data_IF_359737007941
#
_entry.id   IF_359737007941
#
_cell.length_a   1.000
_cell.length_b   1.000
_cell.length_c   1.000
_cell.angle_alpha   90.00
_cell.angle_beta   90.00
_cell.angle_gamma   90.00
#
_symmetry.space_group_name_H-M   'P 1'
#
loop_
_entity.id
_entity.type
_entity.pdbx_description
1 polymer ?
#
# COMPACT_ATOMS: atom_id res chain seq x y z
N UNK A 1 10.70 25.52 -4.03
CA UNK A 1 9.97 25.02 -5.15
C UNK A 1 9.99 23.50 -5.32
N UNK A 2 9.29 22.72 -5.17
CA UNK A 2 9.37 20.91 -5.21
C UNK A 2 9.93 20.39 -6.12
N UNK A 3 11.11 19.33 -5.72
CA UNK A 3 11.43 18.30 -6.35
C UNK A 3 11.26 17.20 -6.64
N UNK A 4 9.72 16.87 -6.69
CA UNK A 4 9.28 15.48 -7.25
C UNK A 4 8.65 15.21 -8.17
N UNK A 5 9.15 15.55 -9.49
CA UNK A 5 9.03 15.17 -10.72
C UNK A 5 9.39 13.65 -10.55
N UNK A 6 8.72 12.70 -9.81
CA UNK A 6 8.58 11.09 -10.44
C UNK A 6 8.23 10.91 -11.76
N UNK A 7 9.12 10.49 -12.29
CA UNK A 7 8.52 10.40 -13.58
C UNK A 7 8.33 8.79 -13.63
N UNK A 8 7.05 8.63 -13.77
CA UNK A 8 6.21 7.77 -13.55
C UNK A 8 6.47 6.81 -14.61
N UNK A 9 6.84 5.71 -14.59
CA UNK A 9 7.10 4.60 -15.51
C UNK A 9 5.58 4.04 -16.15
N UNK A 10 5.15 4.59 -17.45
CA UNK A 10 3.55 4.22 -17.56
C UNK A 10 3.85 3.07 -18.54
N UNK A 11 4.77 2.38 -18.79
CA UNK A 11 5.13 1.35 -19.57
C UNK A 11 4.19 0.29 -19.16
N UNK A 12 3.85 -0.07 -18.44
CA UNK A 12 2.62 -0.75 -17.71
C UNK A 12 1.35 -0.11 -18.10
N UNK A 13 0.72 0.78 -18.97
CA UNK A 13 -0.76 1.10 -19.11
C UNK A 13 -0.97 0.27 -20.74
N UNK A 14 0.42 0.28 -21.25
CA UNK A 14 -0.79 -0.08 -22.56
C UNK A 14 -1.24 -1.52 -22.82
N UNK A 15 -0.87 -2.36 -21.95
CA UNK A 15 -1.52 -3.84 -21.16
C UNK A 15 -3.01 -3.47 -20.50
N UNK A 16 -4.50 -2.73 -20.78
CA UNK A 16 -5.10 -2.67 -20.89
C UNK A 16 -6.04 -3.05 -19.45
N UNK A 17 -5.45 -3.73 -18.48
CA UNK A 17 -5.50 -4.04 -17.20
C UNK A 17 -5.75 -2.48 -16.22
N UNK A 18 -6.80 -1.95 -16.54
CA UNK A 18 -7.42 -0.72 -15.94
C UNK A 18 -7.56 -1.16 -14.07
N UNK A 19 -6.53 -0.51 -13.83
CA UNK A 19 -6.45 -0.73 -12.49
C UNK A 19 -7.54 -0.06 -11.94
N UNK A 20 -7.82 -0.84 -11.12
CA UNK A 20 -9.25 -0.93 -10.01
C UNK A 20 -9.32 0.61 -9.24
N UNK A 21 -7.91 1.00 -8.73
CA UNK A 21 -7.72 1.62 -7.58
C UNK A 21 -6.63 2.77 -8.22
N UNK A 22 -6.30 4.19 -8.33
CA UNK A 22 -5.44 5.09 -8.71
C UNK A 22 -4.34 4.93 -8.00
N UNK A 23 -3.36 5.34 -8.85
CA UNK A 23 -2.10 5.51 -7.88
C UNK A 23 -1.73 6.52 -6.94
N UNK A 24 -3.20 7.04 -6.32
CA UNK A 24 -2.69 8.12 -5.10
C UNK A 24 -3.69 7.33 -4.05
N UNK A 25 -4.28 6.58 -4.17
CA UNK A 25 -4.62 5.10 -3.44
C UNK A 25 -3.49 4.44 -2.81
N UNK A 26 -2.55 4.34 -3.50
CA UNK A 26 -1.62 3.47 -3.35
C UNK A 26 -0.59 3.58 -2.32
N UNK A 27 -0.39 5.17 -2.58
CA UNK A 27 0.41 5.94 -2.34
C UNK A 27 0.21 6.63 -0.49
N UNK A 28 -1.39 6.81 -0.50
CA UNK A 28 -2.16 7.12 1.15
C UNK A 28 -1.80 6.07 1.92
N UNK A 29 -2.32 4.70 1.26
CA UNK A 29 -2.09 3.33 1.64
C UNK A 29 -0.42 3.36 2.63
N UNK A 30 0.49 3.38 1.95
CA UNK A 30 1.57 3.54 2.10
C UNK A 30 1.80 4.50 3.39
N UNK A 31 1.55 5.32 2.92
CA UNK A 31 1.99 6.56 4.17
C UNK A 31 1.25 6.21 5.56
N UNK A 32 -0.20 5.51 5.69
CA UNK A 32 -0.99 5.28 6.84
C UNK A 32 0.06 4.74 7.34
N UNK A 33 0.56 3.47 6.53
CA UNK A 33 0.92 2.37 7.44
C UNK A 33 2.71 3.24 8.04
N UNK A 34 3.15 3.56 7.13
CA UNK A 34 4.21 4.71 7.92
C UNK A 34 4.10 5.64 9.32
N UNK A 35 2.55 6.74 9.13
CA UNK A 35 2.56 7.13 10.01
C UNK A 35 2.23 6.16 11.67
N UNK A 36 1.60 4.88 11.63
CA UNK A 36 1.29 4.19 12.12
C UNK A 36 2.46 3.42 12.68
N UNK A 37 3.60 3.12 11.58
CA UNK A 37 4.88 2.38 12.37
C UNK A 37 5.77 3.60 13.63
N UNK A 38 5.47 5.36 12.67
CA UNK A 38 5.99 6.14 13.72
C UNK A 38 5.39 6.14 14.92
N UNK A 39 4.32 6.10 15.16
CA UNK A 39 3.45 6.02 16.26
C UNK A 39 3.81 4.49 17.12
N UNK A 40 4.43 3.88 16.46
CA UNK A 40 5.10 2.51 17.62
C UNK A 40 3.80 1.68 17.68
N UNK A 41 2.45 1.70 16.65
CA UNK A 41 1.25 0.87 17.45
C UNK A 41 1.62 0.35 17.33
N UNK A 42 0.87 -1.30 18.51
CA UNK A 42 0.94 -2.50 17.84
C UNK A 42 0.32 -2.78 16.97
N UNK A 43 -0.75 -2.39 16.34
CA UNK A 43 -1.94 -2.40 15.40
C UNK A 43 -1.61 -2.00 14.39
N UNK A 44 -0.73 -2.24 13.20
CA UNK A 44 -0.48 -1.74 12.34
C UNK A 44 -1.01 -2.99 10.64
N UNK A 45 -1.59 -3.96 11.14
CA UNK A 45 -2.19 -4.65 10.30
C UNK A 45 -2.92 -4.11 8.80
N UNK A 46 -2.78 -4.91 7.84
CA UNK A 46 -3.84 -4.39 6.80
C UNK A 46 -5.35 -4.02 7.22
N UNK A 47 -5.59 -4.45 8.20
CA UNK A 47 -7.24 -4.30 8.00
C UNK A 47 -7.30 -3.32 9.04
N UNK A 48 -6.43 -2.65 9.92
CA UNK A 48 -6.25 -1.54 10.75
C UNK A 48 -5.61 -0.42 9.58
N UNK A 49 -4.87 -0.67 8.56
CA UNK A 49 -4.14 0.58 7.31
C UNK A 49 -5.91 0.51 6.60
N UNK A 50 -6.68 -0.41 6.42
CA UNK A 50 -7.98 -0.32 5.75
C UNK A 50 -8.41 0.51 6.03
N UNK A 51 -9.30 0.25 7.71
CA UNK A 51 -9.87 1.48 8.41
C UNK A 51 -9.86 2.73 8.43
N UNK A 52 -8.45 2.88 8.52
CA UNK A 52 -8.22 4.38 8.50
C UNK A 52 -8.18 4.88 6.87
N UNK A 53 -7.98 4.17 5.94
CA UNK A 53 -8.25 4.95 4.95
C UNK A 53 -9.62 4.91 4.95
N UNK A 54 -10.68 4.07 4.86
CA UNK A 54 -12.12 4.21 4.51
C UNK A 54 -12.54 5.22 5.22
N UNK A 55 -11.80 5.88 6.67
CA UNK A 55 -12.45 6.75 7.09
C UNK A 55 -11.82 8.49 6.86
N UNK A 56 -10.58 8.36 6.60
CA UNK A 56 -9.64 9.51 5.85
C UNK A 56 -10.59 9.64 4.56
N UNK A 57 -10.90 8.92 3.21
CA UNK A 57 -11.34 9.43 2.22
C UNK A 57 -12.56 9.07 2.09
N UNK A 58 -13.83 8.18 2.69
CA UNK A 58 -14.90 7.56 2.67
C UNK A 58 -14.87 6.59 1.62
N UNK A 59 -13.74 6.36 0.41
CA UNK A 59 -13.70 5.11 -0.27
C UNK A 59 -13.67 4.05 0.22
N UNK A 60 -13.77 2.69 0.07
CA UNK A 60 -13.71 1.44 0.23
C UNK A 60 -12.81 0.62 -0.64
N UNK A 61 -11.96 0.17 0.19
CA UNK A 61 -10.99 -0.68 -0.54
C UNK A 61 -10.66 -2.32 -0.05
N UNK A 62 -10.46 -2.97 -0.90
CA UNK A 62 -10.42 -4.56 -0.74
C UNK A 62 -8.99 -5.04 0.05
N UNK A 63 -9.31 -5.53 1.36
CA UNK A 63 -8.54 -6.10 2.22
C UNK A 63 -7.07 -6.74 1.05
N UNK A 64 -7.79 -7.14 0.26
CA UNK A 64 -6.41 -8.02 -0.42
C UNK A 64 -5.93 -7.25 -1.41
N UNK A 65 -6.39 -5.99 -1.99
CA UNK A 65 -5.53 -4.97 -2.25
C UNK A 65 -4.48 -3.98 -1.61
N UNK A 66 -4.99 -3.58 -0.34
CA UNK A 66 -4.22 -3.65 0.66
C UNK A 66 -2.69 -4.30 0.76
N UNK A 67 -3.47 -5.61 1.03
CA UNK A 67 -1.96 -6.66 1.66
C UNK A 67 -1.33 -6.83 -0.07
N UNK A 68 -1.23 -6.77 -0.81
CA UNK A 68 -0.81 -6.46 -1.87
C UNK A 68 0.09 -5.18 -2.23
N UNK A 69 -0.56 -4.23 -1.66
CA UNK A 69 0.16 -2.89 -1.68
C UNK A 69 1.30 -2.79 -0.81
N UNK A 70 1.08 -3.24 0.55
CA UNK A 70 2.14 -3.59 1.71
C UNK A 70 3.12 -4.68 1.43
N UNK A 71 2.40 -5.65 0.63
CA UNK A 71 3.64 -6.67 0.16
C UNK A 71 4.87 -6.09 -0.94
N UNK A 72 4.21 -5.50 -1.80
CA UNK A 72 4.78 -4.75 -2.45
C UNK A 72 5.83 -3.35 -2.45
N UNK A 73 5.64 -2.42 -0.94
CA UNK A 73 6.19 -1.81 -0.38
C UNK A 73 7.39 -2.33 0.60
N UNK A 74 7.04 -3.42 0.85
CA UNK A 74 8.21 -4.26 1.84
C UNK A 74 7.83 -4.14 3.25
N UNK A 75 6.38 -3.71 3.31
CA UNK A 75 5.87 -3.28 4.74
C UNK A 75 5.63 -4.36 5.45
N UNK A 76 5.32 -5.84 5.06
CA UNK A 76 4.94 -7.00 5.16
C UNK A 76 6.10 -7.72 5.57
N UNK A 77 6.57 -8.54 6.87
CA UNK A 77 6.85 -9.87 6.72
C UNK A 77 6.39 -10.92 6.14
N UNK A 78 6.92 -10.79 4.84
CA UNK A 78 7.05 -12.07 4.21
C UNK A 78 7.75 -13.34 4.68
N UNK A 79 6.55 -14.54 4.89
CA UNK A 79 6.94 -15.66 5.12
C UNK A 79 7.99 -16.30 4.67
N UNK A 80 9.40 -15.94 5.38
CA UNK A 80 10.74 -16.53 5.14
C UNK A 80 10.35 -18.10 4.41
N UNK A 81 10.70 -18.54 3.36
CA UNK A 81 11.08 -19.98 3.01
C UNK A 81 11.94 -20.99 3.92
N UNK A 82 11.40 -21.74 5.26
CA UNK A 82 12.18 -22.76 5.75
C UNK A 82 13.07 -23.24 4.65
N UNK A 83 14.26 -23.39 5.20
CA UNK A 83 15.61 -24.40 4.61
C UNK A 83 14.72 -26.01 4.71
N UNK A 84 14.48 -26.05 3.68
CA UNK A 84 14.45 -27.51 3.87
C UNK A 84 15.88 -28.44 4.04
N UNK A 85 15.45 -29.25 5.66
CA UNK A 85 17.19 -29.81 6.34
C UNK A 85 16.84 -31.31 5.44
#
# INVERSE_FOLDING_TARGET
MDERDVLVDNRGWEKGISRKYAPETKQQIIRIRADLEKEDSYFIGSDVVKANYENQTGEEVTKSYVDRVLKEARLVRSPAKKKKG
#
